data_IF_060689815125
#
_entry.id   IF_060689815125
#
_cell.length_a   1.000
_cell.length_b   1.000
_cell.length_c   1.000
_cell.angle_alpha   90.00
_cell.angle_beta   90.00
_cell.angle_gamma   90.00
#
_symmetry.space_group_name_H-M   'P 1'
#
loop_
_entity.id
_entity.type
_entity.pdbx_description
1 polymer ?
#
# COMPACT_ATOMS: atom_id res chain seq x y z
N UNK A 1 -7.36 43.16 -13.18
CA UNK A 1 -7.28 41.84 -13.44
C UNK A 1 -6.10 41.26 -12.97
N UNK A 2 -5.77 40.78 -11.98
CA UNK A 2 -4.71 39.70 -11.41
C UNK A 2 -4.26 38.46 -12.25
N UNK A 3 -3.12 38.58 -13.26
CA UNK A 3 -2.73 37.44 -13.69
C UNK A 3 -1.59 36.64 -13.26
N UNK A 4 -1.98 35.60 -12.51
CA UNK A 4 -1.29 34.90 -11.73
C UNK A 4 -0.16 34.00 -12.58
N UNK A 5 1.16 34.09 -12.62
CA UNK A 5 2.08 33.02 -13.74
C UNK A 5 1.40 32.23 -13.29
N UNK A 6 1.60 31.27 -15.08
CA UNK A 6 1.11 30.07 -15.13
C UNK A 6 2.20 28.71 -14.35
N UNK A 7 2.43 28.36 -13.39
CA UNK A 7 3.39 27.80 -12.69
C UNK A 7 3.56 26.30 -13.55
N UNK A 8 4.36 25.73 -13.74
CA UNK A 8 4.67 24.47 -14.52
C UNK A 8 4.22 23.30 -13.80
N UNK A 9 3.26 22.75 -14.84
CA UNK A 9 2.42 20.96 -14.54
C UNK A 9 4.02 20.23 -14.26
N UNK A 10 3.76 20.09 -12.59
CA UNK A 10 4.68 19.37 -12.58
C UNK A 10 4.85 17.61 -12.50
N UNK A 11 3.22 17.57 -12.60
CA UNK A 11 2.59 16.17 -12.63
C UNK A 11 1.37 15.72 -13.47
N UNK A 12 1.62 15.81 -14.49
CA UNK A 12 0.81 15.37 -16.00
C UNK A 12 -0.19 13.84 -15.42
N UNK A 13 0.27 13.00 -14.71
CA UNK A 13 -0.24 11.74 -14.47
C UNK A 13 -1.31 11.53 -12.86
N UNK A 14 -1.76 12.62 -12.49
CA UNK A 14 -2.16 12.65 -11.48
C UNK A 14 -3.18 11.27 -11.07
N UNK A 15 -3.79 11.14 -12.18
CA UNK A 15 -4.85 9.67 -12.11
C UNK A 15 -4.27 8.55 -12.37
N UNK A 16 -3.07 8.40 -12.51
CA UNK A 16 -2.27 6.91 -12.63
C UNK A 16 -2.34 5.96 -11.65
N UNK A 17 -2.40 4.95 -11.67
CA UNK A 17 -2.02 3.62 -10.79
C UNK A 17 -1.20 3.04 -11.71
N UNK A 18 -0.24 2.68 -10.88
CA UNK A 18 1.00 1.87 -11.25
C UNK A 18 0.79 0.23 -11.28
N UNK A 19 1.16 -0.29 -11.93
CA UNK A 19 1.09 -2.02 -11.69
C UNK A 19 2.09 -2.77 -12.37
N UNK A 20 3.31 -3.24 -12.27
CA UNK A 20 3.94 -4.34 -13.32
C UNK A 20 4.97 -5.03 -12.02
N UNK A 21 5.41 -5.92 -12.53
CA UNK A 21 6.03 -7.07 -11.76
C UNK A 21 7.56 -6.49 -11.51
N UNK A 22 8.04 -6.40 -9.61
CA UNK A 22 9.13 -5.86 -9.78
C UNK A 22 10.09 -7.05 -8.39
N UNK A 23 9.48 -7.65 -8.03
CA UNK A 23 10.23 -8.73 -7.34
C UNK A 23 9.92 -10.21 -8.07
N UNK A 24 10.37 -10.93 -8.45
CA UNK A 24 10.77 -12.33 -8.62
C UNK A 24 9.93 -13.44 -7.25
N UNK A 25 9.31 -14.07 -7.70
CA UNK A 25 9.20 -15.47 -6.83
C UNK A 25 10.07 -16.14 -6.07
N UNK A 26 11.27 -16.13 -5.81
CA UNK A 26 11.92 -16.07 -4.65
C UNK A 26 11.99 -15.21 -3.46
N UNK A 27 12.04 -13.46 -4.22
CA UNK A 27 12.20 -12.56 -3.15
C UNK A 27 10.59 -12.72 -2.68
N UNK A 28 9.65 -12.80 -3.01
CA UNK A 28 7.95 -12.95 -2.39
C UNK A 28 8.34 -13.97 -1.70
N UNK A 29 8.89 -15.44 -1.88
CA UNK A 29 9.00 -16.44 -0.85
C UNK A 29 9.61 -15.64 0.56
N UNK A 30 10.74 -15.11 -0.02
CA UNK A 30 11.85 -14.64 1.12
C UNK A 30 11.11 -13.50 2.17
N UNK A 31 10.48 -12.74 1.48
CA UNK A 31 9.95 -11.86 1.99
C UNK A 31 8.12 -12.37 3.29
N UNK A 32 7.57 -13.88 2.72
CA UNK A 32 6.78 -14.24 3.21
C UNK A 32 7.32 -14.77 4.16
N UNK A 33 8.70 -15.42 4.06
CA UNK A 33 9.61 -16.85 5.32
C UNK A 33 9.97 -15.68 6.26
N UNK A 34 10.00 -14.03 6.16
CA UNK A 34 10.52 -13.43 7.27
C UNK A 34 9.63 -12.83 7.98
N UNK A 35 7.97 -13.67 7.84
CA UNK A 35 7.15 -13.14 8.97
C UNK A 35 7.59 -14.04 9.65
N UNK A 36 7.07 -13.54 11.39
CA UNK A 36 7.08 -14.13 12.72
C UNK A 36 5.89 -14.57 12.96
N UNK A 37 5.29 -15.68 13.49
CA UNK A 37 4.28 -15.79 14.22
C UNK A 37 3.72 -15.24 15.41
N UNK A 38 4.49 -14.85 16.41
CA UNK A 38 4.69 -14.14 17.23
C UNK A 38 4.19 -12.91 17.32
N UNK A 39 4.23 -11.88 16.07
CA UNK A 39 4.43 -10.84 15.78
C UNK A 39 3.15 -10.27 15.03
N UNK A 40 1.98 -11.25 14.52
CA UNK A 40 0.99 -11.10 13.85
C UNK A 40 0.17 -10.40 14.80
N UNK A 41 -0.85 -9.09 14.34
CA UNK A 41 -1.77 -8.58 15.33
C UNK A 41 -2.69 -8.07 14.35
N UNK A 42 -4.41 -8.18 15.03
CA UNK A 42 -4.98 -7.12 14.13
C UNK A 42 -4.95 -5.71 13.46
N UNK A 43 -4.98 -5.80 12.79
CA UNK A 43 -4.80 -4.91 11.35
C UNK A 43 -5.61 -3.37 12.14
N UNK A 44 -4.94 -2.08 12.14
CA UNK A 44 -5.68 -1.10 12.56
C UNK A 44 -6.38 -0.08 11.88
N UNK A 45 -7.35 0.69 12.29
CA UNK A 45 -7.79 1.82 11.40
C UNK A 45 -7.42 3.15 12.31
N UNK A 46 -6.31 3.91 11.50
CA UNK A 46 -5.81 4.86 11.94
C UNK A 46 -6.55 6.22 12.23
N UNK A 47 -7.08 6.70 13.29
CA UNK A 47 -7.79 7.75 13.35
C UNK A 47 -9.65 7.87 13.74
N UNK A 48 -9.76 6.56 14.29
CA UNK A 48 -10.98 5.86 15.02
C UNK A 48 -11.12 5.51 16.21
N UNK A 49 -11.04 6.26 17.18
CA UNK A 49 -10.90 6.00 18.61
C UNK A 49 -10.62 7.22 19.71
N UNK A 50 -11.12 7.10 21.04
CA UNK A 50 -10.86 8.63 22.43
C UNK A 50 -9.68 8.24 22.48
N UNK A 51 -8.81 7.65 22.24
CA UNK A 51 -7.00 8.14 22.40
C UNK A 51 -5.96 7.64 21.36
N UNK A 52 -6.55 8.22 20.16
CA UNK A 52 -5.36 7.93 19.45
C UNK A 52 -5.07 6.69 18.64
N UNK A 53 -4.87 5.44 19.86
CA UNK A 53 -4.70 4.12 19.28
C UNK A 53 -5.59 3.73 18.53
N UNK A 54 -5.28 3.21 17.42
CA UNK A 54 -6.06 3.11 15.78
C UNK A 54 -7.33 1.69 16.60
N UNK A 55 -8.50 1.99 16.67
CA UNK A 55 -9.49 0.67 17.02
C UNK A 55 -9.03 -0.44 16.08
N UNK A 56 -8.81 -1.62 16.89
CA UNK A 56 -8.71 -3.03 16.11
C UNK A 56 -10.37 -3.30 15.90
N UNK A 57 -9.91 -3.67 14.32
CA UNK A 57 -10.78 -4.26 13.37
C UNK A 57 -12.37 -3.54 13.98
N UNK A 58 -12.85 -2.53 12.75
CA UNK A 58 -14.62 -2.89 12.87
C UNK A 58 -14.61 -3.71 11.73
N UNK A 59 -16.41 -2.94 10.94
CA UNK A 59 -17.22 -3.34 9.87
C UNK A 59 -16.36 -2.94 8.58
N UNK A 60 -15.67 -2.17 8.81
CA UNK A 60 -14.59 -1.11 7.76
C UNK A 60 -12.99 -1.59 7.28
N UNK A 61 -12.43 -2.75 8.37
CA UNK A 61 -11.18 -3.19 8.16
C UNK A 61 -11.12 -4.94 8.58
N UNK A 62 -10.84 -5.77 7.98
CA UNK A 62 -10.37 -7.01 8.43
C UNK A 62 -9.28 -7.35 7.88
N UNK A 63 -8.09 -7.63 8.58
CA UNK A 63 -7.03 -8.57 8.74
C UNK A 63 -6.25 -8.42 9.49
N UNK A 64 -4.60 -9.36 9.33
CA UNK A 64 -3.95 -9.31 10.75
C UNK A 64 -2.39 -9.19 9.80
N UNK A 65 -1.73 -7.83 10.49
CA UNK A 65 -0.56 -7.46 10.09
C UNK A 65 0.78 -7.55 11.29
N UNK A 66 1.93 -7.12 10.24
CA UNK A 66 3.41 -6.96 11.17
C UNK A 66 3.94 -6.22 10.41
N UNK A 67 4.86 -5.50 11.26
CA UNK A 67 5.82 -4.51 10.35
C UNK A 67 7.04 -5.52 9.43
N UNK A 68 7.39 -5.47 8.12
CA UNK A 68 7.83 -5.92 7.38
C UNK A 68 9.32 -5.95 7.95
N UNK A 69 9.77 -7.10 8.10
CA UNK A 69 10.70 -7.70 8.56
C UNK A 69 12.33 -6.90 7.66
N UNK A 70 12.96 -6.32 8.42
CA UNK A 70 14.01 -5.81 7.24
C UNK A 70 15.31 -6.52 7.39
N UNK A 71 15.96 -7.12 6.55
CA UNK A 71 16.88 -7.74 6.81
C UNK A 71 18.07 -7.27 5.94
N UNK A 72 19.28 -7.93 5.90
CA UNK A 72 20.62 -7.46 5.79
C UNK A 72 20.77 -6.40 4.50
N UNK A 73 21.53 -5.18 4.28
CA UNK A 73 21.44 -3.88 3.47
C UNK A 73 20.03 -3.50 3.67
N UNK A 74 19.30 -3.68 4.48
CA UNK A 74 18.27 -2.54 4.26
C UNK A 74 16.87 -3.62 3.51
N UNK A 75 17.14 -4.49 3.29
CA UNK A 75 15.93 -5.36 2.31
C UNK A 75 15.13 -5.90 3.09
N UNK A 76 13.73 -6.20 2.50
CA UNK A 76 13.03 -5.49 0.79
C UNK A 76 13.29 -4.16 1.12
N UNK A 77 13.27 -3.39 2.22
CA UNK A 77 12.95 -1.73 1.98
C UNK A 77 13.72 -1.07 1.55
N UNK A 78 15.20 -1.15 0.66
CA UNK A 78 16.29 -0.60 -0.01
C UNK A 78 15.59 -0.76 -1.44
N UNK A 79 15.30 -2.00 -1.72
CA UNK A 79 14.70 -2.26 -2.79
C UNK A 79 13.31 -1.72 -3.66
N UNK A 80 12.30 -1.74 -2.45
CA UNK A 80 11.19 -0.89 -2.76
C UNK A 80 11.11 0.58 -2.98
N UNK A 81 11.81 1.17 -1.58
CA UNK A 81 12.14 2.75 -2.11
C UNK A 81 13.05 2.77 -3.71
N UNK A 82 13.90 2.20 -4.06
CA UNK A 82 14.71 2.12 -5.55
C UNK A 82 13.71 2.12 -6.32
N UNK A 83 12.60 1.35 -6.28
CA UNK A 83 11.37 1.23 -7.34
C UNK A 83 10.31 2.74 -7.36
N UNK A 84 10.02 2.38 -6.09
CA UNK A 84 9.20 3.63 -6.18
C UNK A 84 9.69 5.19 -6.14
N UNK A 85 11.15 5.53 -6.04
CA UNK A 85 11.88 6.41 -6.98
C UNK A 85 11.73 6.57 -8.54
N UNK A 86 12.03 5.54 -8.72
CA UNK A 86 12.59 5.24 -10.24
C UNK A 86 10.65 5.57 -10.89
N UNK A 87 9.89 4.78 -10.29
CA UNK A 87 8.62 5.08 -10.71
C UNK A 87 8.23 6.81 -10.93
N UNK A 88 8.12 6.97 -9.53
CA UNK A 88 7.66 8.38 -9.27
C UNK A 88 8.55 9.91 -9.89
N UNK A 89 10.12 9.49 -10.39
CA UNK A 89 11.02 10.10 -11.30
C UNK A 89 10.28 10.32 -12.55
N UNK A 90 9.37 9.48 -13.03
CA UNK A 90 8.84 9.66 -14.42
C UNK A 90 7.34 9.39 -13.97
N UNK A 91 6.81 8.89 -13.34
CA UNK A 91 5.00 9.05 -13.12
C UNK A 91 4.93 10.62 -12.17
N UNK A 92 4.38 10.71 -11.40
CA UNK A 92 4.51 11.58 -10.46
C UNK A 92 5.38 13.50 -10.20
N UNK A 93 5.96 12.92 -10.09
CA UNK A 93 6.98 13.64 -9.90
C UNK A 93 6.79 14.11 -8.48
N UNK A 94 6.14 13.40 -7.76
CA UNK A 94 6.43 13.75 -6.17
C UNK A 94 7.17 14.00 -5.57
N UNK A 95 7.88 15.48 -4.41
CA UNK A 95 8.60 15.35 -3.36
C UNK A 95 8.44 14.49 -2.52
N UNK A 96 9.48 13.50 -2.53
CA UNK A 96 9.49 11.72 -1.45
C UNK A 96 10.47 12.44 -0.30
N UNK A 97 9.86 11.85 0.81
CA UNK A 97 11.04 12.54 1.41
C UNK A 97 11.47 10.54 2.86
N UNK A 98 10.47 9.38 1.84
CA UNK A 98 10.44 8.67 2.34
C UNK A 98 9.92 7.65 3.13
N UNK A 99 10.30 6.53 3.87
CA UNK A 99 9.84 5.78 5.04
C UNK A 99 9.99 6.68 6.52
N UNK A 100 8.79 7.09 7.31
CA UNK A 100 8.93 7.41 8.84
C UNK A 100 8.72 6.08 9.77
N UNK A 101 9.68 6.27 10.67
CA UNK A 101 9.50 5.26 11.68
C UNK A 101 8.44 5.05 12.40
N UNK A 102 7.14 5.75 12.89
CA UNK A 102 6.25 5.52 13.50
C UNK A 102 5.06 4.62 11.99
N UNK A 103 5.17 5.19 10.65
CA UNK A 103 4.70 4.66 9.25
C UNK A 103 5.36 3.58 8.48
N UNK A 104 6.45 2.72 9.49
CA UNK A 104 6.84 1.59 8.60
C UNK A 104 5.92 0.39 7.38
N UNK A 105 6.44 -0.12 6.30
CA UNK A 105 5.58 -1.24 5.82
C UNK A 105 5.38 -2.14 6.52
N UNK A 106 4.40 -2.49 6.07
CA UNK A 106 3.58 -3.90 7.15
C UNK A 106 3.63 -5.15 5.99
N UNK A 107 3.95 -5.98 6.29
CA UNK A 107 3.20 -7.57 5.71
C UNK A 107 1.84 -7.96 6.58
N UNK A 108 0.75 -7.64 5.72
CA UNK A 108 -0.63 -8.21 5.67
C UNK A 108 -0.57 -9.46 4.96
N UNK A 109 -1.62 -10.12 6.24
CA UNK A 109 -2.60 -10.89 5.74
C UNK A 109 -3.65 -11.37 5.93
N UNK A 110 -4.76 -11.24 4.73
CA UNK A 110 -5.96 -11.51 4.57
C UNK A 110 -6.75 -13.15 4.53
N UNK A 111 -7.80 -13.15 5.08
CA UNK A 111 -8.32 -14.94 5.41
C UNK A 111 -9.31 -14.78 5.28
N UNK A 112 -9.74 -15.70 3.91
CA UNK A 112 -11.00 -16.21 3.65
C UNK A 112 -11.90 -16.80 5.07
N UNK A 113 -11.79 -17.10 5.92
CA UNK A 113 -12.48 -18.05 7.00
C UNK A 113 -12.94 -16.17 8.07
N UNK A 114 -12.21 -15.38 7.50
CA UNK A 114 -12.43 -14.09 8.57
C UNK A 114 -13.14 -12.86 7.88
N UNK A 115 -13.22 -13.36 6.41
CA UNK A 115 -13.68 -12.50 5.16
C UNK A 115 -12.88 -11.49 4.95
N UNK A 116 -11.71 -11.86 5.53
CA UNK A 116 -11.03 -10.09 5.39
C UNK A 116 -10.64 -9.17 4.23
N UNK A 117 -10.63 -8.35 4.06
CA UNK A 117 -11.18 -7.12 3.89
C UNK A 117 -10.62 -5.89 4.25
N UNK A 118 -10.39 -4.68 3.05
CA UNK A 118 -10.62 -3.10 3.84
C UNK A 118 -11.45 -2.43 2.96
N UNK A 119 -12.47 -1.20 3.57
CA UNK A 119 -13.44 -1.07 2.63
C UNK A 119 -13.15 0.31 2.06
N UNK A 120 -13.59 1.32 1.41
CA UNK A 120 -13.38 2.61 0.71
C UNK A 120 -12.69 3.20 1.70
N UNK A 121 -11.60 3.44 1.25
CA UNK A 121 -10.77 4.60 2.19
C UNK A 121 -9.63 5.51 1.11
N UNK A 122 -9.08 6.47 1.64
CA UNK A 122 -7.83 7.47 1.29
C UNK A 122 -6.81 7.30 2.07
N UNK A 123 -5.74 6.94 1.51
CA UNK A 123 -4.30 6.58 2.68
C UNK A 123 -3.80 7.74 3.70
N UNK A 124 -4.77 9.39 2.52
CA UNK A 124 -4.38 10.35 3.41
C UNK A 124 -4.92 10.65 4.12
N UNK A 125 -4.97 11.55 5.01
CA UNK A 125 -5.98 11.88 6.49
C UNK A 125 -5.05 12.82 7.30
N UNK A 126 -5.85 12.95 8.48
CA UNK A 126 -5.18 13.69 9.11
C UNK A 126 -4.06 13.57 10.05
N UNK A 127 -3.43 14.46 10.91
CA UNK A 127 -2.15 14.19 11.33
C UNK A 127 -1.01 13.59 10.70
N UNK A 128 -0.27 12.40 11.32
CA UNK A 128 0.91 11.72 10.14
C UNK A 128 0.63 11.43 8.92
N UNK A 129 -0.85 11.14 8.71
CA UNK A 129 -1.20 10.22 7.74
C UNK A 129 -1.30 11.37 6.25
N UNK A 130 -1.67 13.54 6.70
CA UNK A 130 -1.24 13.98 5.67
C UNK A 130 0.11 14.27 5.48
N UNK A 131 0.85 13.59 5.35
CA UNK A 131 2.39 13.93 4.82
C UNK A 131 2.43 12.32 3.64
N UNK A 132 1.76 11.06 3.40
CA UNK A 132 1.62 10.51 2.29
C UNK A 132 0.98 10.61 1.45
N UNK A 133 2.27 10.29 0.64
CA UNK A 133 2.66 10.42 -0.68
C UNK A 133 1.55 10.17 -1.69
N UNK A 134 2.44 8.46 -1.37
CA UNK A 134 2.00 7.42 -2.32
C UNK A 134 1.67 6.13 -1.22
N UNK A 135 0.98 5.95 -1.83
CA UNK A 135 0.44 4.48 -1.05
C UNK A 135 1.15 3.17 -2.20
N UNK A 136 1.29 2.37 -1.98
CA UNK A 136 2.01 0.91 -2.35
C UNK A 136 1.04 -0.52 -1.68
N UNK A 137 1.14 -1.39 -2.75
CA UNK A 137 1.17 -2.52 -2.26
C UNK A 137 2.34 -3.90 -3.24
N UNK A 138 2.44 -4.58 -2.56
CA UNK A 138 3.27 -5.61 -3.76
C UNK A 138 2.87 -7.22 -3.04
N UNK A 139 2.10 -7.73 -4.27
CA UNK A 139 1.75 -9.08 -4.31
C UNK A 139 2.70 -10.23 -4.17
N UNK A 140 2.26 -11.14 -2.76
CA UNK A 140 3.25 -11.84 -2.30
C UNK A 140 2.73 -13.51 -2.84
N UNK A 141 1.09 -13.42 -2.59
CA UNK A 141 0.49 -14.68 -3.05
C UNK A 141 0.50 -14.86 -4.03
N UNK A 142 0.59 -16.23 -4.83
CA UNK A 142 0.42 -16.37 -6.20
C UNK A 142 -1.40 -16.51 -6.66
N UNK A 143 -2.23 -15.53 -7.53
CA UNK A 143 -3.35 -15.61 -7.73
C UNK A 143 -4.09 -16.97 -7.73
N UNK A 144 -3.93 -18.00 -8.11
CA UNK A 144 -4.69 -19.11 -7.67
C UNK A 144 -4.82 -19.48 -7.07
N UNK A 145 -4.23 -19.02 -5.49
CA UNK A 145 -4.32 -19.61 -4.50
C UNK A 145 -5.21 -19.05 -3.25
N UNK A 146 -5.58 -17.79 -3.76
CA UNK A 146 -6.71 -17.27 -3.31
C UNK A 146 -7.71 -16.81 -4.30
N UNK A 147 -9.15 -16.50 -3.83
CA UNK A 147 -10.54 -15.75 -4.19
C UNK A 147 -10.52 -14.51 -3.94
N UNK A 148 -10.83 -13.28 -4.58
CA UNK A 148 -11.55 -12.37 -3.60
C UNK A 148 -10.07 -11.11 -3.37
N UNK A 149 -10.46 -10.49 -2.45
CA UNK A 149 -8.90 -9.73 -2.04
C UNK A 149 -8.81 -9.11 -3.02
N UNK A 150 -9.65 -8.50 -4.15
CA UNK A 150 -9.45 -7.29 -5.79
C UNK A 150 -8.88 -6.05 -4.94
N UNK A 151 -8.15 -5.58 -5.15
CA UNK A 151 -7.51 -4.04 -4.91
C UNK A 151 -8.27 -3.13 -6.08
N UNK A 152 -9.70 -2.54 -5.42
CA UNK A 152 -10.25 -2.08 -6.36
C UNK A 152 -9.86 -0.19 -5.96
N UNK A 153 -10.15 0.66 -7.36
CA UNK A 153 -9.77 1.91 -7.25
C UNK A 153 -10.96 2.76 -7.27
N UNK A 154 -11.75 4.13 -6.93
CA UNK A 154 -13.06 3.82 -7.14
C UNK A 154 -12.62 4.81 -8.59
N UNK A 155 -13.80 5.24 -9.79
CA UNK A 155 -13.84 6.11 -11.01
C UNK A 155 -12.47 5.49 -12.13
N UNK A 156 -11.64 4.25 -11.29
CA UNK A 156 -10.08 3.90 -12.12
C UNK A 156 -10.91 2.44 -12.95
N UNK A 157 -10.50 2.09 -13.81
CA UNK A 157 -10.54 0.95 -13.97
C UNK A 157 -9.25 0.05 -14.37
N UNK A 158 -8.79 -0.95 -13.67
CA UNK A 158 -7.13 -1.73 -13.60
C UNK A 158 -7.29 -3.18 -13.93
N UNK A 159 -7.20 -3.76 -14.41
CA UNK A 159 -6.83 -5.22 -15.30
C UNK A 159 -6.53 -5.69 -14.14
N UNK A 160 -7.06 -6.34 -13.30
CA UNK A 160 -7.12 -7.47 -12.24
C UNK A 160 -5.89 -8.55 -12.04
N UNK A 161 -5.79 -8.91 -13.27
CA UNK A 161 -5.27 -10.16 -13.59
C UNK A 161 -3.60 -9.23 -13.56
N UNK A 162 -3.55 -8.41 -14.63
CA UNK A 162 -1.74 -7.94 -13.60
C UNK A 162 -1.71 -7.73 -12.71
N UNK A 163 -2.66 -6.62 -11.83
CA UNK A 163 -2.43 -5.96 -10.58
C UNK A 163 -2.39 -6.92 -10.16
N UNK A 164 -2.75 -8.63 -9.70
CA UNK A 164 -2.79 -9.67 -8.53
C UNK A 164 -1.32 -10.53 -9.69
N UNK A 165 -0.85 -10.20 -10.57
CA UNK A 165 0.33 -10.90 -10.37
C UNK A 165 1.59 -11.30 -9.25
N UNK A 166 1.77 -12.42 -9.06
CA UNK A 166 2.84 -12.12 -8.08
C UNK A 166 4.36 -11.33 -8.59
N UNK A 167 4.61 -10.80 -7.15
CA UNK A 167 5.85 -9.91 -7.29
C UNK A 167 5.34 -8.75 -7.85
N UNK A 168 4.14 -8.44 -8.48
CA UNK A 168 3.69 -7.08 -8.89
C UNK A 168 3.39 -5.71 -7.55
N UNK A 169 4.58 -5.01 -7.65
CA UNK A 169 4.37 -3.78 -7.06
C UNK A 169 2.84 -2.67 -7.95
N UNK A 170 2.20 -2.36 -6.52
CA UNK A 170 0.81 -1.58 -7.64
C UNK A 170 1.47 -0.20 -6.80
N UNK A 171 1.41 0.75 -7.45
CA UNK A 171 1.85 2.00 -6.48
C UNK A 171 0.91 3.19 -7.06
N UNK A 172 0.35 3.73 -6.09
CA UNK A 172 -0.93 5.19 -6.48
C UNK A 172 -0.53 6.15 -5.52
N UNK A 173 -1.21 7.53 -6.07
CA UNK A 173 -1.29 8.37 -5.12
C UNK A 173 -2.38 8.13 -4.21
N UNK A 174 -1.54 8.41 -2.92
CA UNK A 174 -2.49 8.12 -1.42
C UNK A 174 -3.93 9.06 -1.23
N UNK A 175 -4.31 10.04 -2.01
CA UNK A 175 -5.80 10.94 -2.05
C UNK A 175 -6.23 9.47 -2.87
N UNK A 176 -6.09 8.92 -3.61
CA UNK A 176 -7.16 7.58 -4.54
C UNK A 176 -7.96 7.05 -3.26
N UNK A 177 -9.27 7.19 -3.50
CA UNK A 177 -10.13 6.06 -3.00
C UNK A 177 -10.19 5.05 -3.68
N UNK A 178 -9.81 3.97 -2.86
CA UNK A 178 -9.63 2.55 -3.39
C UNK A 178 -9.80 1.35 -2.06
N UNK A 179 -10.30 0.09 -2.34
CA UNK A 179 -10.58 -0.67 -1.28
C UNK A 179 -9.78 -2.23 -1.87
N UNK A 180 -9.93 -2.81 -0.59
CA UNK A 180 -10.24 -4.46 -0.89
C UNK A 180 -10.45 -5.82 -0.52
N UNK A 181 -11.30 -6.30 -1.61
CA UNK A 181 -12.62 -6.82 -1.34
C UNK A 181 -12.61 -7.70 -0.78
N UNK A 182 -13.51 -8.68 -0.43
CA UNK A 182 -13.35 -10.13 1.14
C UNK A 182 -12.78 -10.87 -0.06
N UNK A 183 -11.65 -11.40 0.56
CA UNK A 183 -11.31 -12.57 0.53
C UNK A 183 -12.08 -13.81 0.99
N UNK A 184 -12.44 -14.62 -0.32
CA UNK A 184 -13.25 -16.20 -0.27
C UNK A 184 -13.37 -17.30 -0.25
N UNK A 185 -12.11 -17.07 -0.37
CA UNK A 185 -11.18 -18.32 -0.76
C UNK A 185 -9.55 -18.69 -0.34
N UNK A 186 -8.96 -19.47 0.27
CA UNK A 186 -7.70 -18.60 0.32
C UNK A 186 -7.34 -18.17 1.51
N UNK A 187 -5.96 -17.61 1.23
CA UNK A 187 -5.14 -16.99 2.14
C UNK A 187 -4.28 -15.75 1.06
N UNK A 188 -4.58 -14.28 1.53
CA UNK A 188 -3.61 -13.21 0.46
C UNK A 188 -2.47 -12.61 1.31
N UNK A 189 -1.62 -12.82 0.75
CA UNK A 189 -0.50 -11.97 1.59
C UNK A 189 0.44 -10.87 0.94
N UNK A 190 0.80 -9.47 1.38
CA UNK A 190 0.79 -8.31 0.93
C UNK A 190 1.79 -7.82 1.21
N UNK A 191 3.10 -6.96 0.92
CA UNK A 191 3.06 -5.93 1.80
C UNK A 191 2.79 -4.50 1.19
N UNK A 192 2.08 -3.45 2.19
CA UNK A 192 1.50 -2.32 2.27
C UNK A 192 2.81 -1.50 3.13
N UNK A 193 2.51 0.15 2.00
CA UNK A 193 3.16 0.54 2.99
C UNK A 193 2.84 2.57 2.42
N UNK A 194 3.02 3.08 2.89
CA UNK A 194 3.15 4.40 2.42
C UNK A 194 4.84 5.32 2.48
N UNK A 195 4.93 6.32 1.31
CA UNK A 195 5.93 6.89 1.19
C UNK A 195 5.28 8.36 1.73
N UNK A 196 6.72 9.10 2.51
CA UNK A 196 5.82 10.37 2.86
C UNK A 196 6.37 11.48 1.87
N UNK A 197 6.60 12.58 2.15
CA UNK A 197 6.56 13.67 1.52
C UNK A 197 6.23 15.06 2.59
N UNK A 198 7.02 16.26 2.00
CA UNK A 198 6.17 17.70 2.55
C UNK A 198 4.51 18.09 1.84
N UNK A 199 4.58 18.66 3.47
CA UNK A 199 3.14 19.21 3.29
C UNK A 199 2.51 19.19 1.53
N UNK A 200 1.06 18.85 1.39
CA UNK A 200 0.65 19.64 0.22
C UNK A 200 0.49 21.26 0.27
N UNK A 201 0.81 22.34 -0.66
CA UNK A 201 0.87 23.34 -0.83
C UNK A 201 0.01 23.79 -1.99
#
# INVERSE_FOLDING_TARGET
MIVLPALPLRNPNVGMVYNFVHFSEEECDQIIKSAKEDQWQAGGVGGYGDKGTGSVQNDARSCTEQRLPVGQAGWPLSKIMFEICNINSQAWRFDLGGFVNDDMPYLMRYQATKKDHVDWHMDMGQGQNASRKLGFSIQLTDPSEYEGGNLEFHNISVDQKTLRARGTLVLFPAYWLHRVTNVTKGERMVVVGWVHGPSYR
#
